data_IF_215296204102
#
_entry.id   IF_215296204102
#
_cell.length_a   1.000
_cell.length_b   1.000
_cell.length_c   1.000
_cell.angle_alpha   90.00
_cell.angle_beta   90.00
_cell.angle_gamma   90.00
#
_symmetry.space_group_name_H-M   'P 1'
#
loop_
_entity.id
_entity.type
_entity.pdbx_description
1 polymer ?
#
# COMPACT_ATOMS: atom_id res chain seq x y z
N UNK A 1 6.80 32.94 -20.31
CA UNK A 1 7.26 31.71 -19.85
C UNK A 1 8.19 31.77 -18.70
N UNK A 2 7.69 30.84 -17.40
CA UNK A 2 8.93 31.02 -16.37
C UNK A 2 9.29 29.21 -15.95
N UNK A 3 10.50 29.26 -15.61
CA UNK A 3 10.95 27.59 -14.74
C UNK A 3 10.04 27.62 -13.89
N UNK A 4 9.21 26.27 -13.64
CA UNK A 4 8.82 25.33 -12.54
C UNK A 4 9.67 25.55 -11.32
N UNK A 5 9.52 26.04 -10.01
CA UNK A 5 9.93 26.02 -9.14
C UNK A 5 10.58 24.63 -8.52
N UNK A 6 9.66 23.68 -8.75
CA UNK A 6 9.59 21.85 -8.19
C UNK A 6 10.55 21.28 -9.52
N UNK A 7 11.61 21.81 -10.00
CA UNK A 7 12.31 21.17 -11.45
C UNK A 7 13.41 20.80 -10.47
N UNK A 8 13.74 19.75 -10.31
CA UNK A 8 14.71 18.69 -9.48
C UNK A 8 15.65 18.05 -10.80
N UNK A 9 17.16 17.66 -9.93
CA UNK A 9 17.91 17.07 -10.76
C UNK A 9 19.09 16.35 -9.84
N UNK A 10 18.85 14.96 -10.60
CA UNK A 10 20.16 13.76 -9.92
C UNK A 10 20.97 13.16 -10.99
N UNK A 11 22.39 13.13 -10.65
CA UNK A 11 23.03 12.70 -11.13
C UNK A 11 23.00 11.20 -11.00
N UNK A 12 23.35 10.24 -12.46
CA UNK A 12 22.96 8.79 -12.29
C UNK A 12 23.83 8.06 -13.63
N UNK A 13 24.95 7.29 -13.04
CA UNK A 13 25.58 6.62 -14.15
C UNK A 13 25.41 7.21 -15.62
N UNK A 14 26.17 8.50 -16.08
CA UNK A 14 26.27 9.24 -17.06
C UNK A 14 25.07 9.96 -17.32
N UNK A 15 23.99 10.07 -16.82
CA UNK A 15 22.60 10.47 -17.06
C UNK A 15 22.21 11.63 -15.71
N UNK A 16 21.47 12.79 -16.45
CA UNK A 16 20.42 12.86 -15.72
C UNK A 16 19.44 12.95 -15.26
N UNK A 17 18.94 12.74 -14.28
CA UNK A 17 17.46 12.19 -14.04
C UNK A 17 16.65 13.01 -13.70
N UNK A 18 15.65 14.36 -14.88
CA UNK A 18 15.11 15.13 -14.58
C UNK A 18 13.80 15.08 -13.84
N UNK A 19 12.74 15.75 -12.53
CA UNK A 19 11.89 15.16 -11.91
C UNK A 19 10.96 16.68 -11.91
N UNK A 20 9.83 16.95 -11.78
CA UNK A 20 8.93 18.04 -11.55
C UNK A 20 8.27 17.65 -10.43
N UNK A 21 8.18 18.21 -9.38
CA UNK A 21 7.92 17.68 -8.20
C UNK A 21 6.65 18.36 -8.57
N UNK A 22 5.89 18.68 -8.98
CA UNK A 22 4.22 19.42 -9.23
C UNK A 22 3.50 18.07 -9.69
N UNK A 23 3.93 17.56 -11.07
CA UNK A 23 3.26 16.84 -12.04
C UNK A 23 3.79 14.90 -11.74
N UNK A 24 4.67 14.87 -10.99
CA UNK A 24 5.61 14.06 -11.16
C UNK A 24 6.03 13.20 -12.46
N UNK A 25 6.45 13.97 -13.44
CA UNK A 25 6.99 13.49 -14.80
C UNK A 25 8.50 13.73 -14.47
N UNK A 26 8.64 12.36 -15.08
CA UNK A 26 10.08 11.97 -15.06
C UNK A 26 10.89 11.93 -16.45
N UNK A 27 11.71 12.67 -16.61
CA UNK A 27 12.78 12.02 -17.51
C UNK A 27 14.08 11.83 -17.88
N UNK A 28 14.96 11.17 -18.66
CA UNK A 28 16.37 11.46 -18.28
C UNK A 28 17.13 12.20 -19.45
N UNK A 29 17.94 12.69 -19.27
CA UNK A 29 18.81 13.28 -20.15
C UNK A 29 20.73 12.50 -20.46
N UNK A 30 20.93 12.58 -20.96
CA UNK A 30 22.83 12.50 -21.30
C UNK A 30 23.35 14.28 -20.62
N UNK A 31 24.27 13.93 -20.00
CA UNK A 31 24.79 14.53 -18.75
C UNK A 31 25.55 16.53 -20.00
N UNK A 32 25.80 15.82 -21.36
CA UNK A 32 26.37 16.42 -22.47
C UNK A 32 25.15 17.68 -22.32
N UNK A 33 23.44 17.66 -22.42
CA UNK A 33 22.59 18.14 -22.86
C UNK A 33 22.18 18.76 -21.77
N UNK A 34 22.89 18.20 -20.54
CA UNK A 34 22.18 18.89 -19.28
C UNK A 34 22.75 20.96 -19.01
N UNK A 35 23.90 21.05 -19.98
CA UNK A 35 23.99 22.64 -19.32
C UNK A 35 23.12 23.21 -20.81
N UNK A 36 22.43 22.97 -21.99
CA UNK A 36 21.73 23.37 -22.33
C UNK A 36 20.34 23.46 -22.03
N UNK A 37 19.63 22.43 -21.37
CA UNK A 37 18.58 22.27 -20.63
C UNK A 37 18.69 23.24 -19.62
N UNK A 38 19.64 23.97 -18.55
CA UNK A 38 19.76 24.26 -17.28
C UNK A 38 19.51 26.18 -18.04
N UNK A 39 19.89 26.49 -18.89
CA UNK A 39 20.07 27.63 -19.70
C UNK A 39 18.81 27.81 -20.08
N UNK A 40 17.93 27.08 -20.78
CA UNK A 40 16.49 27.06 -21.05
C UNK A 40 15.69 27.36 -20.26
N UNK A 41 16.17 26.34 -19.15
CA UNK A 41 14.99 26.63 -17.50
C UNK A 41 15.60 28.04 -17.31
N UNK A 42 17.40 28.85 -17.34
CA UNK A 42 17.12 30.17 -16.72
C UNK A 42 16.70 30.97 -17.14
N UNK A 43 16.71 30.83 -19.14
CA UNK A 43 16.07 31.95 -19.73
C UNK A 43 15.21 31.60 -20.80
N UNK A 44 14.07 31.54 -20.07
CA UNK A 44 13.21 30.39 -20.93
C UNK A 44 12.09 31.25 -22.41
N UNK A 45 12.64 32.78 -22.24
CA UNK A 45 12.27 33.72 -23.23
C UNK A 45 13.45 34.14 -24.57
N UNK A 46 14.79 33.80 -24.09
CA UNK A 46 15.37 33.69 -25.62
C UNK A 46 14.85 32.98 -26.74
N UNK A 47 14.82 33.63 -27.36
CA UNK A 47 14.58 33.13 -28.79
C UNK A 47 15.70 31.81 -29.64
N UNK A 48 16.34 31.43 -29.29
CA UNK A 48 17.64 30.59 -29.88
C UNK A 48 17.78 28.97 -29.43
N UNK A 49 16.54 28.26 -28.92
CA UNK A 49 16.47 27.07 -28.85
C UNK A 49 15.62 26.31 -29.59
N UNK A 50 16.14 24.81 -29.01
CA UNK A 50 15.74 23.76 -30.51
C UNK A 50 14.18 23.30 -29.44
N UNK A 51 13.07 24.12 -30.55
CA UNK A 51 11.92 24.69 -30.76
C UNK A 51 10.99 22.67 -29.95
N UNK A 52 11.34 21.68 -30.62
CA UNK A 52 11.02 20.46 -29.48
C UNK A 52 11.39 20.36 -28.30
N UNK A 53 12.55 21.00 -27.81
CA UNK A 53 13.36 20.82 -26.32
C UNK A 53 12.53 21.52 -25.64
N UNK A 54 12.22 22.54 -26.04
CA UNK A 54 11.69 23.68 -25.33
C UNK A 54 10.05 23.33 -25.20
N UNK A 55 9.14 22.51 -26.44
CA UNK A 55 8.15 22.22 -26.23
C UNK A 55 7.81 21.00 -25.41
N UNK A 56 9.15 20.11 -25.20
CA UNK A 56 8.80 18.83 -24.45
C UNK A 56 8.97 18.96 -23.18
N UNK A 57 10.14 20.50 -22.65
CA UNK A 57 9.93 20.79 -21.21
C UNK A 57 8.66 21.31 -21.02
N UNK A 58 7.61 22.23 -21.79
CA UNK A 58 6.66 22.87 -21.31
C UNK A 58 5.76 22.15 -21.24
N UNK A 59 5.30 20.71 -22.15
CA UNK A 59 4.56 19.50 -21.50
C UNK A 59 4.79 19.21 -20.46
N UNK A 60 5.81 18.69 -20.34
CA UNK A 60 6.47 17.92 -18.95
C UNK A 60 6.44 19.04 -17.95
N UNK A 61 5.93 20.02 -17.91
CA UNK A 61 5.92 20.97 -16.77
C UNK A 61 7.43 21.74 -16.13
N UNK A 62 8.17 21.99 -16.85
CA UNK A 62 9.51 21.90 -16.41
C UNK A 62 9.57 23.45 -16.80
N UNK A 63 8.75 24.02 -17.92
CA UNK A 63 8.34 25.12 -18.36
C UNK A 63 7.25 25.53 -18.18
N UNK A 64 6.39 26.31 -17.52
CA UNK A 64 4.98 26.80 -16.94
C UNK A 64 4.92 28.49 -17.53
N UNK A 65 3.37 28.82 -17.75
CA UNK A 65 3.14 29.68 -17.70
C UNK A 65 3.30 31.08 -16.78
N UNK A 66 3.38 32.68 -17.23
CA UNK A 66 4.13 33.31 -16.12
C UNK A 66 3.09 33.40 -14.97
N UNK A 67 1.59 33.39 -15.46
CA UNK A 67 1.02 33.35 -14.80
C UNK A 67 0.71 32.36 -13.52
N UNK A 68 0.53 31.20 -14.18
CA UNK A 68 0.11 29.77 -13.39
C UNK A 68 0.58 29.82 -11.64
N UNK A 69 0.60 29.96 -10.84
CA UNK A 69 0.63 29.44 -9.60
C UNK A 69 0.77 28.44 -9.22
N UNK A 70 1.82 27.96 -9.15
CA UNK A 70 1.93 26.18 -8.77
C UNK A 70 1.77 25.86 -7.68
N UNK A 71 1.57 26.77 -6.30
CA UNK A 71 1.21 26.68 -4.79
C UNK A 71 -0.29 26.66 -4.59
N UNK A 72 -0.91 27.07 -5.89
CA UNK A 72 -2.31 26.97 -5.82
C UNK A 72 -2.68 25.78 -6.80
N UNK A 73 -2.09 25.25 -7.59
CA UNK A 73 -2.36 24.14 -8.31
C UNK A 73 -2.50 22.94 -7.13
N UNK A 74 -0.84 22.98 -6.49
CA UNK A 74 -1.17 21.92 -5.33
C UNK A 74 -1.93 21.83 -4.04
N UNK A 75 -2.32 22.87 -3.89
CA UNK A 75 -3.71 23.37 -2.98
C UNK A 75 -5.05 22.66 -3.59
N UNK A 76 -5.30 23.18 -4.63
CA UNK A 76 -6.02 22.42 -5.33
C UNK A 76 -6.30 20.56 -5.64
N UNK A 77 -5.42 20.66 -5.85
CA UNK A 77 -4.52 18.75 -6.01
C UNK A 77 -4.88 18.12 -4.97
N UNK A 78 -4.63 18.48 -3.71
CA UNK A 78 -4.61 18.01 -2.32
C UNK A 78 -6.06 17.99 -1.34
N UNK A 79 -6.56 19.38 -1.83
CA UNK A 79 -7.83 19.66 -1.87
C UNK A 79 -8.95 18.42 -2.32
N UNK A 80 -8.43 18.39 -3.48
CA UNK A 80 -9.30 17.17 -4.31
C UNK A 80 -9.52 16.00 -3.97
N UNK A 81 -8.14 15.58 -3.82
CA UNK A 81 -7.41 14.26 -3.47
C UNK A 81 -8.22 13.87 -1.88
N UNK A 82 -7.99 14.66 -0.70
CA UNK A 82 -8.90 14.67 0.29
C UNK A 82 -10.16 14.61 0.62
N UNK A 83 -10.95 15.05 -0.67
CA UNK A 83 -12.46 14.74 -0.69
C UNK A 83 -13.16 14.14 -1.65
N UNK A 84 -12.58 12.54 -1.41
CA UNK A 84 -13.09 11.50 -2.37
C UNK A 84 -14.69 11.01 -1.77
N UNK A 85 -15.14 10.30 -2.79
CA UNK A 85 -16.57 9.77 -2.33
C UNK A 85 -16.39 8.33 -1.68
N UNK A 86 -15.21 7.94 -1.55
CA UNK A 86 -14.81 6.72 -1.06
C UNK A 86 -14.83 6.92 0.72
N UNK A 87 -15.89 5.96 1.18
CA UNK A 87 -15.05 6.33 2.85
C UNK A 87 -14.61 4.56 2.84
N UNK A 88 -12.81 4.84 3.81
CA UNK A 88 -12.47 4.12 4.25
C UNK A 88 -12.73 4.29 5.78
N UNK A 89 -12.93 2.90 5.81
CA UNK A 89 -12.72 2.34 7.53
C UNK A 89 -12.22 1.09 7.94
N UNK A 90 -11.15 1.58 8.75
CA UNK A 90 -10.66 0.31 9.53
C UNK A 90 -11.39 0.20 10.81
N UNK A 91 -10.86 -1.00 11.18
CA UNK A 91 -11.73 -1.87 12.23
C UNK A 91 -10.60 -2.93 12.68
N UNK A 92 -10.06 -2.45 13.89
CA UNK A 92 -9.49 -3.70 14.58
C UNK A 92 -10.46 -4.20 16.11
N UNK A 93 -10.63 -5.35 15.52
CA UNK A 93 -11.23 -5.99 15.88
C UNK A 93 -10.36 -6.69 17.75
N UNK A 94 -8.99 -6.55 17.86
CA UNK A 94 -8.84 -6.80 18.83
C UNK A 94 -7.03 -6.38 18.73
N UNK A 95 -6.10 -5.84 19.56
CA UNK A 95 -4.65 -5.89 19.17
C UNK A 95 -3.95 -6.99 19.86
N UNK A 96 -4.80 -7.96 20.21
CA UNK A 96 -4.27 -9.44 20.68
C UNK A 96 -3.76 -10.33 18.94
N UNK A 97 -2.38 -10.63 19.43
CA UNK A 97 -2.07 -11.54 18.13
C UNK A 97 -1.41 -13.26 19.05
N UNK A 98 -1.89 -14.18 17.73
CA UNK A 98 -1.09 -15.46 18.13
C UNK A 98 0.37 -15.28 18.03
N UNK A 99 0.92 -14.55 17.39
CA UNK A 99 2.35 -14.55 16.58
C UNK A 99 3.01 -13.17 17.74
N UNK A 100 4.52 -13.44 18.13
CA UNK A 100 5.06 -12.08 18.95
C UNK A 100 6.04 -11.98 18.11
N UNK A 101 6.15 -11.25 16.44
CA UNK A 101 7.13 -11.05 16.17
C UNK A 101 8.30 -9.57 16.48
N UNK A 102 9.12 -9.68 16.79
CA UNK A 102 10.13 -8.99 17.69
C UNK A 102 10.35 -7.39 16.83
N UNK A 103 10.71 -7.12 15.76
CA UNK A 103 10.02 -6.22 15.38
C UNK A 103 8.67 -5.59 15.06
N UNK A 104 7.78 -6.13 16.08
CA UNK A 104 6.34 -5.48 16.12
C UNK A 104 6.12 -4.14 16.86
N UNK A 105 4.86 -3.45 16.29
CA UNK A 105 4.76 -2.03 16.87
C UNK A 105 3.18 -2.17 17.96
N UNK A 106 3.02 -3.51 18.00
CA UNK A 106 1.78 -3.57 18.42
C UNK A 106 2.17 -3.89 19.24
N UNK A 107 1.54 -3.75 20.57
CA UNK A 107 1.23 -4.04 22.37
C UNK A 107 1.12 -5.04 22.78
N UNK A 108 0.09 -5.71 21.66
CA UNK A 108 -0.66 -7.07 22.24
C UNK A 108 -1.68 -7.02 23.11
N UNK A 109 -2.16 -5.93 23.72
CA UNK A 109 -3.01 -6.47 24.86
C UNK A 109 -4.35 -6.77 24.28
N UNK A 110 -4.44 -7.73 25.90
CA UNK A 110 -5.31 -8.58 25.47
C UNK A 110 -6.83 -8.00 25.87
N UNK A 111 -7.83 -8.61 24.70
CA UNK A 111 -9.15 -7.71 24.94
C UNK A 111 -9.63 -7.87 23.48
N UNK A 112 -10.88 -8.21 23.28
CA UNK A 112 -11.77 -7.83 22.09
C UNK A 112 -12.39 -7.22 22.40
N UNK A 113 -13.19 -6.25 20.90
CA UNK A 113 -14.19 -5.38 20.94
C UNK A 113 -15.31 -6.15 21.09
N UNK A 114 -16.16 -5.64 22.34
CA UNK A 114 -17.91 -6.08 22.73
C UNK A 114 -18.87 -5.94 22.13
N UNK A 115 -19.67 -6.57 22.23
CA UNK A 115 -21.22 -6.35 21.42
C UNK A 115 -21.38 -5.06 21.69
N UNK A 116 -21.22 -4.26 22.73
CA UNK A 116 -21.72 -2.85 22.84
C UNK A 116 -20.87 -1.87 22.03
N UNK A 117 -19.47 -1.93 21.59
CA UNK A 117 -18.71 -1.64 20.81
C UNK A 117 -19.47 -1.98 19.21
N UNK A 118 -19.76 -3.03 19.02
CA UNK A 118 -19.78 -3.98 17.44
C UNK A 118 -21.24 -3.28 17.43
N UNK A 119 -22.18 -2.85 17.90
CA UNK A 119 -23.59 -2.27 17.84
C UNK A 119 -22.99 -0.96 17.55
N UNK A 120 -22.25 -0.38 18.45
CA UNK A 120 -22.00 1.19 17.73
C UNK A 120 -21.66 1.50 16.51
N UNK A 121 -20.11 0.21 16.18
CA UNK A 121 -20.30 0.46 14.90
C UNK A 121 -21.05 0.22 14.08
N UNK A 122 -21.78 -0.78 13.75
CA UNK A 122 -22.83 -0.78 12.71
C UNK A 122 -23.72 0.31 12.81
N UNK A 123 -23.77 1.20 13.90
CA UNK A 123 -25.13 2.02 13.79
C UNK A 123 -24.16 3.55 12.77
N UNK A 124 -22.89 3.49 13.00
CA UNK A 124 -21.73 4.12 12.79
C UNK A 124 -21.42 4.15 10.94
N UNK A 125 -21.57 2.78 10.26
CA UNK A 125 -21.40 1.97 9.42
C UNK A 125 -22.77 3.01 8.23
N UNK A 126 -23.94 2.20 9.05
CA UNK A 126 -25.25 2.54 9.02
C UNK A 126 -25.43 4.73 8.29
N UNK A 127 -25.02 4.66 9.38
CA UNK A 127 -24.71 6.99 8.96
C UNK A 127 -23.81 6.99 8.08
N UNK A 128 -22.80 6.38 7.66
CA UNK A 128 -21.92 6.73 6.61
C UNK A 128 -22.41 6.40 4.92
N UNK A 129 -22.40 5.21 5.11
CA UNK A 129 -23.27 4.56 4.08
C UNK A 129 -24.83 5.63 3.73
N UNK A 130 -25.67 5.74 4.08
CA UNK A 130 -26.48 6.53 3.86
C UNK A 130 -25.99 7.96 3.42
N UNK A 131 -24.85 8.50 3.76
CA UNK A 131 -24.58 9.87 3.09
C UNK A 131 -24.55 9.87 1.49
N UNK A 132 -25.05 10.41 1.26
CA UNK A 132 -25.65 11.20 -0.36
C UNK A 132 -24.37 11.68 -1.04
N UNK A 133 -22.94 12.17 -0.36
CA UNK A 133 -21.29 12.37 -0.98
C UNK A 133 -20.37 11.05 -1.00
N UNK A 134 -20.96 9.50 -0.23
CA UNK A 134 -20.36 8.66 -0.59
C UNK A 134 -20.77 7.51 -1.50
N UNK A 135 -20.07 7.14 -2.55
CA UNK A 135 -20.38 5.97 -3.41
C UNK A 135 -20.01 4.72 -3.46
N UNK A 136 -19.20 4.86 -2.82
CA UNK A 136 -18.06 3.46 -2.09
C UNK A 136 -17.90 3.41 -0.56
N UNK A 137 -17.88 2.19 0.04
CA UNK A 137 -17.57 2.19 1.27
C UNK A 137 -16.46 1.12 1.07
N UNK A 138 -15.58 1.02 1.80
CA UNK A 138 -13.90 0.02 2.23
C UNK A 138 -14.36 -0.29 3.49
N UNK A 139 -14.53 -1.20 3.73
CA UNK A 139 -14.07 -1.92 5.41
C UNK A 139 -12.66 -2.32 5.08
N UNK A 140 -11.75 -2.37 5.70
CA UNK A 140 -10.50 -2.56 6.31
C UNK A 140 -10.20 -3.24 7.48
N UNK A 141 -10.10 -4.66 7.84
CA UNK A 141 -9.29 -5.26 8.75
C UNK A 141 -8.19 -5.39 9.29
N UNK A 142 -7.53 -4.52 10.49
CA UNK A 142 -6.24 -4.77 10.98
C UNK A 142 -5.90 -5.16 12.73
N UNK A 143 -5.33 -4.98 13.23
CA UNK A 143 -4.88 -4.81 14.65
C UNK A 143 -3.70 -5.65 15.05
N UNK A 144 -3.47 -6.67 16.01
CA UNK A 144 -2.97 -7.56 16.43
C UNK A 144 -2.91 -8.82 15.14
N UNK A 145 -4.11 -9.61 15.19
CA UNK A 145 -4.16 -10.34 14.37
C UNK A 145 -5.99 -10.80 14.36
N UNK A 146 -6.69 -9.97 13.23
CA UNK A 146 -7.75 -9.77 13.44
C UNK A 146 -8.90 -11.07 13.01
N UNK A 147 -8.24 -12.25 12.50
CA UNK A 147 -9.14 -13.87 12.24
C UNK A 147 -9.33 -14.15 13.37
N UNK A 148 -8.36 -13.85 14.71
CA UNK A 148 -8.81 -14.19 15.99
C UNK A 148 -10.46 -14.08 16.74
N UNK A 149 -10.71 -13.14 16.09
CA UNK A 149 -12.13 -13.27 16.65
C UNK A 149 -13.39 -12.75 15.03
N UNK A 150 -12.99 -13.45 14.58
CA UNK A 150 -13.17 -13.68 13.03
C UNK A 150 -15.02 -14.13 12.92
N UNK A 151 -15.47 -14.75 13.98
CA UNK A 151 -16.82 -14.99 13.86
C UNK A 151 -17.41 -14.28 14.85
N UNK A 152 -16.89 -14.00 15.66
CA UNK A 152 -17.62 -12.71 16.77
C UNK A 152 -18.09 -11.65 16.05
N UNK A 153 -16.50 -10.85 15.44
CA UNK A 153 -16.54 -9.63 15.09
C UNK A 153 -16.31 -9.77 13.64
N UNK A 154 -15.84 -10.02 12.76
CA UNK A 154 -15.60 -9.68 11.56
C UNK A 154 -16.92 -9.96 10.63
N UNK A 155 -17.52 -11.23 10.96
CA UNK A 155 -18.18 -11.91 10.09
C UNK A 155 -19.92 -11.10 10.22
N UNK A 156 -19.96 -10.73 11.54
CA UNK A 156 -21.24 -9.73 11.40
C UNK A 156 -21.38 -8.92 11.41
N UNK A 157 -20.39 -8.12 11.22
CA UNK A 157 -19.94 -6.83 10.79
C UNK A 157 -19.63 -6.46 9.55
N UNK A 158 -18.59 -7.56 8.85
CA UNK A 158 -18.77 -7.47 7.33
C UNK A 158 -19.95 -7.65 6.75
N UNK A 159 -21.31 -8.69 7.12
CA UNK A 159 -22.54 -9.07 6.30
C UNK A 159 -23.20 -8.18 7.04
N UNK A 160 -23.33 -7.04 7.98
CA UNK A 160 -23.74 -5.62 8.11
C UNK A 160 -24.02 -4.73 6.83
N UNK A 161 -22.50 -4.56 7.36
CA UNK A 161 -21.95 -3.54 6.35
C UNK A 161 -22.12 -3.73 4.51
N UNK A 162 -22.29 -5.11 4.40
CA UNK A 162 -22.22 -5.47 2.78
C UNK A 162 -24.22 -5.46 2.65
N UNK A 163 -25.15 -5.59 3.12
CA UNK A 163 -26.44 -5.41 3.13
C UNK A 163 -26.82 -4.10 3.33
N UNK A 164 -26.38 -3.46 4.15
CA UNK A 164 -26.36 -2.15 3.95
C UNK A 164 -26.09 -1.17 2.93
N UNK A 165 -25.28 -1.71 2.10
CA UNK A 165 -24.51 -0.65 1.13
C UNK A 165 -25.11 -1.86 -0.35
N UNK A 166 -25.66 -2.89 -0.57
CA UNK A 166 -26.65 -3.42 -1.21
C UNK A 166 -27.57 -2.41 -1.07
N UNK A 167 -28.50 -2.19 -0.02
CA UNK A 167 -29.32 -1.83 0.17
C UNK A 167 -29.31 -0.12 -0.80
N UNK A 168 -28.41 0.56 -0.19
CA UNK A 168 -28.11 2.18 -0.64
C UNK A 168 -27.71 2.11 -1.85
N UNK A 169 -27.31 1.31 -2.92
CA UNK A 169 -26.78 1.19 -4.20
C UNK A 169 -25.25 1.59 -3.90
N UNK A 170 -24.64 1.36 -3.16
CA UNK A 170 -23.28 1.69 -3.05
C UNK A 170 -22.14 0.54 -3.33
N UNK A 171 -20.87 1.14 -3.99
CA UNK A 171 -20.04 -0.27 -3.97
C UNK A 171 -19.59 -0.58 -3.08
N UNK A 172 -19.13 -1.87 -2.29
CA UNK A 172 -18.66 -2.21 -1.19
C UNK A 172 -17.33 -3.41 -1.50
N UNK A 173 -16.24 -3.72 -0.41
CA UNK A 173 -15.45 -4.18 -0.78
C UNK A 173 -14.83 -4.25 0.57
N UNK A 174 -14.10 -5.59 0.66
CA UNK A 174 -13.18 -5.11 2.20
C UNK A 174 -11.98 -5.89 1.88
N UNK A 175 -10.73 -5.20 2.88
CA UNK A 175 -9.71 -5.35 2.42
C UNK A 175 -8.89 -5.95 4.01
N UNK A 176 -8.09 -6.37 4.46
CA UNK A 176 -7.42 -6.99 5.58
C UNK A 176 -5.69 -7.25 5.62
N UNK A 177 -5.39 -7.07 6.73
CA UNK A 177 -4.09 -7.21 6.94
C UNK A 177 -3.71 -8.28 8.26
N UNK A 178 -3.16 -9.41 7.88
CA UNK A 178 -3.59 -10.62 8.47
C UNK A 178 -1.92 -11.32 8.65
N UNK A 179 -1.63 -11.50 9.59
CA UNK A 179 -0.31 -12.98 9.35
C UNK A 179 -0.67 -14.05 8.62
N UNK A 180 -1.87 -14.26 8.03
CA UNK A 180 -2.17 -15.66 7.13
C UNK A 180 -2.55 -16.73 7.71
N UNK A 181 -2.23 -16.93 9.02
CA UNK A 181 -2.26 -18.55 9.69
C UNK A 181 -3.68 -19.06 9.55
N UNK A 182 -4.34 -18.10 9.80
CA UNK A 182 -6.12 -18.13 10.45
C UNK A 182 -6.73 -18.22 9.05
N UNK A 183 -6.09 -17.98 8.10
CA UNK A 183 -7.09 -18.16 6.61
C UNK A 183 -7.51 -19.43 6.07
N UNK A 184 -7.92 -20.29 6.62
CA UNK A 184 -8.44 -21.23 6.29
C UNK A 184 -9.60 -21.31 5.07
N UNK A 185 -10.05 -22.66 4.70
CA UNK A 185 -11.16 -22.44 3.44
C UNK A 185 -11.89 -22.29 4.03
N UNK A 186 -12.93 -22.02 5.03
CA UNK A 186 -14.19 -21.93 5.37
C UNK A 186 -14.27 -20.15 5.77
N UNK A 187 -13.16 -19.56 5.75
CA UNK A 187 -12.89 -18.19 5.70
C UNK A 187 -12.46 -17.62 4.50
N UNK A 188 -11.76 -18.42 3.41
CA UNK A 188 -11.88 -18.16 2.15
C UNK A 188 -13.23 -18.14 1.23
N UNK A 189 -13.66 -19.25 2.08
CA UNK A 189 -15.09 -19.03 1.35
C UNK A 189 -15.78 -18.24 1.57
N UNK A 190 -16.13 -17.51 3.01
CA UNK A 190 -16.99 -16.39 3.87
C UNK A 190 -15.88 -14.99 2.99
N UNK A 191 -14.70 -14.72 2.46
CA UNK A 191 -14.21 -13.79 1.59
C UNK A 191 -15.03 -13.61 0.75
N UNK A 192 -15.36 -14.84 -0.11
CA UNK A 192 -15.64 -14.93 -1.27
C UNK A 192 -17.29 -14.24 -1.45
N UNK A 193 -17.78 -14.50 -0.51
CA UNK A 193 -19.13 -14.36 -0.14
C UNK A 193 -19.17 -12.61 0.14
N UNK A 194 -18.03 -11.93 0.62
CA UNK A 194 -18.63 -10.67 1.63
C UNK A 194 -17.49 -9.91 0.80
N UNK A 195 -16.92 -10.28 -0.36
CA UNK A 195 -16.11 -9.57 -1.32
C UNK A 195 -14.90 -9.06 -0.52
N UNK A 196 -14.34 -9.72 -0.28
CA UNK A 196 -12.84 -9.46 0.88
C UNK A 196 -11.58 -10.12 -0.14
N UNK A 197 -11.88 -9.32 -1.08
CA UNK A 197 -10.36 -9.54 -2.30
C UNK A 197 -9.44 -8.90 -2.02
N UNK A 198 -8.89 -8.38 -1.05
CA UNK A 198 -7.54 -8.33 -0.92
C UNK A 198 -7.07 -8.36 0.71
N UNK A 199 -6.08 -9.31 0.58
CA UNK A 199 -5.38 -9.05 2.13
C UNK A 199 -3.81 -8.96 1.75
N UNK A 200 -3.42 -8.50 2.78
CA UNK A 200 -1.89 -7.90 3.04
C UNK A 200 -1.34 -9.11 4.33
N UNK A 201 -0.54 -10.37 3.60
CA UNK A 201 0.10 -11.06 4.72
C UNK A 201 1.63 -10.65 4.49
N UNK A 202 2.06 -11.11 5.11
CA UNK A 202 3.63 -11.09 5.63
C UNK A 202 4.13 -12.76 5.73
N UNK A 203 5.19 -12.39 4.84
CA UNK A 203 6.61 -13.84 4.62
C UNK A 203 7.83 -12.81 4.85
N UNK A 204 8.49 -13.27 6.48
CA UNK A 204 9.84 -12.59 6.15
C UNK A 204 11.08 -13.76 5.88
N UNK A 205 10.93 -13.55 4.44
CA UNK A 205 12.57 -14.04 4.17
C UNK A 205 12.27 -15.90 4.00
N UNK A 206 13.58 -16.72 4.22
CA UNK A 206 13.29 -17.96 3.70
C UNK A 206 12.53 -18.72 5.02
N UNK A 207 12.37 -20.13 4.67
CA UNK A 207 11.60 -20.51 5.89
C UNK A 207 12.28 -20.62 7.57
N UNK A 208 13.42 -20.47 7.25
CA UNK A 208 13.78 -20.63 8.86
C UNK A 208 13.62 -19.49 9.38
N UNK A 209 14.09 -18.58 8.64
CA UNK A 209 14.38 -16.98 9.24
C UNK A 209 12.57 -16.59 9.88
N UNK A 210 11.74 -16.87 8.77
CA UNK A 210 10.28 -17.11 9.00
C UNK A 210 10.03 -17.42 10.16
N UNK A 211 10.30 -18.39 10.11
CA UNK A 211 9.82 -19.57 11.30
C UNK A 211 10.52 -19.11 12.78
N UNK A 212 11.48 -18.66 12.51
CA UNK A 212 12.26 -18.13 13.55
C UNK A 212 11.47 -16.76 14.58
N UNK A 213 11.18 -16.04 13.63
CA UNK A 213 10.74 -14.90 13.91
C UNK A 213 8.79 -14.67 14.07
N UNK A 214 8.32 -15.32 12.72
CA UNK A 214 7.00 -15.80 13.20
C UNK A 214 6.68 -17.03 13.10
N UNK A 215 6.14 -17.30 14.29
CA UNK A 215 5.23 -18.60 14.91
C UNK A 215 4.17 -18.37 15.76
N UNK A 216 3.62 -19.47 15.81
CA UNK A 216 2.65 -19.76 16.58
C UNK A 216 2.96 -20.41 17.93
N UNK A 217 3.38 -19.60 19.09
CA UNK A 217 3.91 -19.78 20.52
C UNK A 217 4.81 -21.09 20.08
N UNK A 218 5.93 -21.28 19.50
CA UNK A 218 6.88 -21.91 18.54
C UNK A 218 6.89 -22.84 17.47
N UNK A 219 5.56 -23.05 17.17
CA UNK A 219 5.28 -23.70 15.74
C UNK A 219 5.18 -23.39 14.65
N UNK A 220 5.85 -23.90 14.10
CA UNK A 220 6.26 -23.13 12.69
C UNK A 220 4.86 -22.93 11.72
N UNK A 221 5.19 -22.26 11.34
CA UNK A 221 4.06 -21.03 10.46
C UNK A 221 4.08 -20.59 8.83
N UNK A 222 5.82 -21.42 8.13
CA UNK A 222 5.41 -21.02 6.86
C UNK A 222 4.92 -21.26 5.65
N UNK A 223 4.86 -22.78 6.11
CA UNK A 223 4.19 -23.44 5.27
C UNK A 223 2.63 -23.58 5.09
N UNK A 224 1.92 -23.34 6.59
CA UNK A 224 0.65 -23.06 6.66
C UNK A 224 0.15 -21.57 6.21
N UNK A 225 1.16 -20.79 6.15
CA UNK A 225 0.48 -19.61 5.56
C UNK A 225 0.72 -19.41 4.20
N UNK A 226 1.66 -20.36 3.73
CA UNK A 226 1.77 -20.06 1.98
C UNK A 226 0.73 -20.97 1.70
N UNK A 227 0.62 -21.88 1.89
CA UNK A 227 -0.84 -22.92 1.43
C UNK A 227 -2.04 -21.66 1.61
N UNK A 228 -2.42 -21.24 2.41
CA UNK A 228 -3.11 -20.02 2.32
C UNK A 228 -2.95 -19.09 1.59
N UNK A 229 -2.06 -18.56 1.32
CA UNK A 229 -2.04 -17.84 0.35
C UNK A 229 -2.96 -18.37 -1.23
N UNK A 230 -1.82 -19.66 -1.36
CA UNK A 230 -1.60 -20.22 -2.78
C UNK A 230 -4.13 -20.26 -3.11
N UNK A 231 -4.37 -21.10 -1.69
CA UNK A 231 -5.57 -21.58 -1.53
C UNK A 231 -6.50 -20.49 -2.00
N UNK A 232 -6.33 -18.59 -1.47
CA UNK A 232 -7.17 -17.42 -1.31
C UNK A 232 -6.71 -17.35 -2.41
N UNK A 233 -5.76 -17.34 -3.28
CA UNK A 233 -5.39 -16.89 -4.89
C UNK A 233 -6.49 -17.42 -5.78
N UNK A 234 -6.40 -19.10 -5.46
CA UNK A 234 -7.14 -19.86 -6.41
C UNK A 234 -8.65 -19.98 -6.53
N UNK A 235 -9.39 -19.44 -5.30
CA UNK A 235 -10.35 -19.59 -4.62
C UNK A 235 -11.22 -18.33 -6.01
N UNK A 236 -10.65 -17.39 -6.34
CA UNK A 236 -11.44 -16.35 -7.11
C UNK A 236 -9.98 -15.70 -7.60
N UNK A 237 -10.34 -15.35 -8.85
CA UNK A 237 -9.10 -14.95 -9.70
C UNK A 237 -9.27 -13.47 -9.24
N UNK A 238 -10.24 -12.54 -9.03
CA UNK A 238 -10.36 -11.60 -8.32
C UNK A 238 -9.41 -11.31 -7.21
N UNK A 239 -9.29 -12.41 -6.69
CA UNK A 239 -8.47 -12.16 -5.15
C UNK A 239 -6.76 -11.14 -5.51
N UNK A 240 -6.16 -10.36 -4.86
CA UNK A 240 -5.01 -9.81 -4.30
C UNK A 240 -4.58 -10.07 -3.24
N UNK A 241 -3.62 -10.57 -3.51
CA UNK A 241 -2.45 -10.87 -2.22
C UNK A 241 -1.02 -10.12 -2.32
N UNK A 242 -1.19 -8.98 -1.12
CA UNK A 242 0.19 -7.87 -1.04
C UNK A 242 0.81 -8.88 0.15
N UNK A 243 1.85 -9.45 -0.70
CA UNK A 243 2.96 -10.05 0.02
C UNK A 243 4.02 -9.10 0.33
N UNK A 244 3.91 -8.99 2.12
CA UNK A 244 4.77 -7.83 2.20
C UNK A 244 5.86 -8.60 2.89
N UNK A 245 7.08 -8.52 2.25
CA UNK A 245 8.70 -8.52 2.56
C UNK A 245 9.07 -7.76 3.84
N UNK A 246 9.09 -8.08 5.03
CA UNK A 246 9.66 -7.04 6.09
C UNK A 246 11.37 -7.49 6.20
N UNK A 247 11.90 -6.73 5.39
CA UNK A 247 13.22 -6.88 5.18
C UNK A 247 14.57 -5.99 6.16
N UNK A 248 15.54 -7.08 6.64
CA UNK A 248 16.39 -6.99 7.51
C UNK A 248 17.49 -7.29 6.40
N UNK A 249 19.06 -6.71 6.69
CA UNK A 249 20.31 -7.50 6.06
C UNK A 249 20.46 -9.01 6.12
N UNK A 250 19.68 -9.52 6.96
CA UNK A 250 20.05 -10.93 7.15
C UNK A 250 18.89 -11.59 6.44
N UNK A 251 17.28 -10.90 5.95
CA UNK A 251 16.77 -11.26 4.91
C UNK A 251 17.02 -11.07 3.83
N UNK A 252 17.47 -9.87 3.23
CA UNK A 252 18.34 -9.59 1.69
C UNK A 252 19.28 -10.63 1.77
N UNK A 253 20.72 -11.04 2.37
CA UNK A 253 21.14 -11.73 1.96
C UNK A 253 21.45 -13.20 2.29
N UNK A 254 20.01 -13.51 3.23
CA UNK A 254 20.01 -15.01 2.95
C UNK A 254 18.93 -15.58 1.95
N UNK A 255 18.10 -14.21 1.26
CA UNK A 255 18.19 -14.79 0.13
C UNK A 255 16.41 -15.01 0.05
N UNK A 256 15.42 -15.04 -1.02
CA UNK A 256 14.20 -15.05 -0.92
C UNK A 256 13.44 -15.97 -2.12
N UNK A 257 14.59 -16.89 -3.00
CA UNK A 257 14.22 -17.66 -3.93
C UNK A 257 13.03 -18.53 -3.13
N UNK A 258 13.56 -19.39 -2.28
CA UNK A 258 12.53 -20.33 -1.64
C UNK A 258 11.03 -19.68 -1.25
N UNK A 259 10.70 -18.57 -1.29
CA UNK A 259 9.37 -18.14 -0.81
C UNK A 259 8.82 -17.78 -2.58
N UNK A 260 9.56 -17.21 -3.27
CA UNK A 260 9.03 -17.15 -4.61
C UNK A 260 8.93 -18.22 -5.61
N UNK A 261 10.48 -18.96 -5.10
CA UNK A 261 10.06 -19.94 -6.35
C UNK A 261 8.73 -21.29 -6.10
N UNK A 262 8.24 -21.44 -4.69
CA UNK A 262 7.31 -22.16 -3.92
C UNK A 262 5.81 -21.44 -4.17
N UNK A 263 5.66 -20.75 -4.80
CA UNK A 263 4.37 -20.49 -4.86
C UNK A 263 4.23 -20.70 -6.62
N UNK A 264 3.41 -21.47 -7.02
CA UNK A 264 3.20 -21.71 -8.24
C UNK A 264 2.94 -20.88 -9.27
N UNK A 265 2.99 -20.90 -10.63
CA UNK A 265 3.44 -19.95 -11.74
C UNK A 265 1.89 -19.00 -11.48
N UNK A 266 0.28 -20.16 -11.86
CA UNK A 266 -0.89 -19.49 -12.23
C UNK A 266 -1.20 -18.59 -11.24
N UNK A 267 -1.17 -18.28 -9.57
CA UNK A 267 -1.55 -17.43 -8.75
C UNK A 267 -0.43 -16.50 -8.59
N UNK A 268 0.51 -16.25 -9.71
CA UNK A 268 2.31 -15.30 -9.74
C UNK A 268 1.18 -13.70 -9.42
N UNK A 269 0.02 -14.03 -10.74
CA UNK A 269 -0.16 -12.47 -11.09
C UNK A 269 -0.84 -11.65 -10.12
N UNK A 270 -1.61 -12.28 -9.34
CA UNK A 270 -2.82 -11.98 -8.43
C UNK A 270 -1.48 -11.51 -6.88
N UNK A 271 -0.87 -12.32 -6.70
CA UNK A 271 0.37 -11.67 -5.66
C UNK A 271 1.21 -10.76 -5.82
N UNK A 272 0.94 -9.69 -5.33
CA UNK A 272 2.05 -7.73 -5.50
C UNK A 272 2.80 -7.99 -4.50
N UNK A 273 4.23 -8.26 -4.47
CA UNK A 273 5.11 -8.19 -4.11
C UNK A 273 5.49 -6.44 -3.08
N UNK A 274 5.52 -6.82 -1.51
CA UNK A 274 6.28 -5.31 -1.34
C UNK A 274 7.00 -5.60 -0.14
N UNK A 275 8.32 -4.96 -0.53
CA UNK A 275 9.30 -4.41 0.68
C UNK A 275 9.24 -3.43 1.43
N UNK A 276 9.06 -3.71 2.91
CA UNK A 276 9.50 -2.76 3.48
C UNK A 276 10.61 -3.03 4.54
N UNK A 277 11.23 -2.22 4.82
CA UNK A 277 12.28 -1.91 5.57
C UNK A 277 11.82 -2.41 7.33
N UNK A 278 12.29 -3.10 8.21
CA UNK A 278 12.44 -3.26 9.82
C UNK A 278 12.91 -1.64 10.03
N UNK A 279 12.32 -0.96 10.77
CA UNK A 279 12.79 0.37 11.52
C UNK A 279 13.92 0.17 12.20
N UNK A 280 13.76 -0.81 13.24
CA UNK A 280 14.53 -1.54 14.45
C UNK A 280 15.76 -1.47 13.93
N UNK A 281 16.01 -1.60 13.27
CA UNK A 281 17.33 -1.97 11.96
C UNK A 281 18.65 -0.65 11.63
N UNK A 282 20.02 -1.36 12.24
CA UNK A 282 20.92 -0.30 11.46
C UNK A 282 21.59 -0.95 10.30
N UNK A 283 22.17 -0.10 9.80
CA UNK A 283 23.30 -0.95 8.97
C UNK A 283 22.73 -1.16 7.11
N UNK A 284 21.75 -0.44 7.13
CA UNK A 284 20.74 -1.50 5.75
C UNK A 284 21.57 -0.22 4.64
N UNK A 285 22.36 0.32 4.72
CA UNK A 285 22.28 1.53 3.61
C UNK A 285 23.42 0.68 2.44
N UNK A 286 23.47 -0.51 2.73
CA UNK A 286 24.69 -1.50 2.16
C UNK A 286 23.64 -2.74 1.36
N UNK A 287 22.45 -2.43 1.28
CA UNK A 287 21.51 -3.14 0.77
C UNK A 287 21.09 -3.30 -0.34
N UNK A 288 21.22 -2.17 -1.04
CA UNK A 288 20.51 -1.28 -2.18
C UNK A 288 20.46 -1.89 -3.38
N UNK A 289 21.75 -2.72 -3.67
CA UNK A 289 22.04 -3.42 -4.84
C UNK A 289 21.50 -4.81 -4.75
N UNK A 290 21.54 -5.49 -3.43
CA UNK A 290 21.23 -6.62 -3.32
C UNK A 290 19.57 -6.88 -3.56
N UNK A 291 19.13 -5.61 -2.75
CA UNK A 291 17.65 -5.50 -2.97
C UNK A 291 17.35 -5.13 -4.34
N UNK A 292 17.56 -4.67 -5.43
CA UNK A 292 17.31 -4.43 -6.61
C UNK A 292 17.53 -5.53 -7.52
N UNK A 293 18.74 -6.61 -7.31
CA UNK A 293 18.64 -7.79 -8.02
C UNK A 293 17.56 -8.31 -7.83
N UNK A 294 16.90 -8.89 -6.18
CA UNK A 294 15.88 -9.47 -5.72
C UNK A 294 14.29 -8.74 -6.40
N UNK A 295 14.12 -7.81 -6.63
CA UNK A 295 13.18 -7.10 -7.64
C UNK A 295 13.23 -7.31 -8.56
N UNK A 296 14.23 -7.17 -9.63
CA UNK A 296 14.80 -7.52 -10.95
C UNK A 296 14.28 -9.58 -10.83
N UNK A 297 15.07 -10.00 -10.24
CA UNK A 297 14.57 -11.65 -10.20
C UNK A 297 13.24 -11.77 -10.10
N UNK A 298 12.61 -11.24 -9.26
CA UNK A 298 10.48 -11.47 -8.47
C UNK A 298 9.95 -11.18 -10.09
N UNK A 299 10.74 -10.35 -10.56
CA UNK A 299 10.00 -9.54 -11.79
C UNK A 299 9.98 -10.17 -13.03
N UNK A 300 11.08 -11.19 -13.08
CA UNK A 300 11.37 -11.90 -14.16
C UNK A 300 10.26 -13.49 -13.82
N UNK A 301 10.57 -13.59 -12.58
CA UNK A 301 9.41 -14.49 -12.17
C UNK A 301 7.66 -14.52 -12.64
N UNK A 302 7.38 -12.89 -12.77
CA UNK A 302 6.39 -12.79 -13.17
C UNK A 302 4.96 -12.20 -11.99
N UNK A 303 5.65 -11.53 -11.12
CA UNK A 303 5.30 -11.03 -10.14
C UNK A 303 5.07 -9.59 -10.24
N UNK A 304 4.38 -9.34 -9.83
CA UNK A 304 3.37 -7.32 -9.95
C UNK A 304 4.41 -6.72 -8.65
N UNK A 305 4.86 -5.75 -8.98
CA UNK A 305 5.58 -5.56 -7.44
C UNK A 305 4.35 -3.83 -7.36
N UNK A 306 4.73 -3.55 -5.95
CA UNK A 306 3.83 -2.67 -5.40
C UNK A 306 4.60 -1.49 -6.26
N UNK A 307 4.66 -0.67 -6.70
CA UNK A 307 5.35 0.17 -7.02
C UNK A 307 5.16 1.22 -5.43
N UNK A 308 6.30 1.29 -4.54
CA UNK A 308 6.26 1.98 -3.40
C UNK A 308 6.33 3.71 -3.58
N UNK A 309 5.35 4.11 -2.29
CA UNK A 309 5.34 5.36 -1.99
C UNK A 309 6.02 6.31 -2.13
N UNK A 310 7.38 6.49 -2.57
CA UNK A 310 7.92 7.50 -2.58
C UNK A 310 7.47 8.39 -4.19
N UNK A 311 7.25 7.28 -5.29
CA UNK A 311 6.34 7.75 -6.49
C UNK A 311 5.31 7.89 -6.08
N UNK A 312 3.87 7.41 -5.56
CA UNK A 312 2.98 7.78 -5.52
C UNK A 312 2.85 9.50 -4.54
N UNK A 313 3.52 9.81 -3.78
CA UNK A 313 3.37 10.79 -3.08
C UNK A 313 3.72 11.77 -3.81
N UNK A 314 4.91 12.17 -4.76
CA UNK A 314 5.21 12.85 -5.42
C UNK A 314 3.78 13.06 -6.79
N UNK A 315 3.06 11.45 -6.68
CA UNK A 315 2.38 11.68 -8.01
C UNK A 315 0.73 12.76 -7.04
N UNK A 316 0.60 13.02 -6.06
CA UNK A 316 -0.80 13.52 -5.04
C UNK A 316 -1.48 12.91 -4.65
N UNK A 317 -0.68 11.27 -4.26
CA UNK A 317 -1.46 10.79 -3.61
C UNK A 317 -1.24 10.77 -2.33
N UNK A 318 -2.18 11.19 -1.60
CA UNK A 318 -2.15 11.50 -0.01
C UNK A 318 -2.06 10.18 0.62
N UNK A 319 -1.73 10.09 1.89
CA UNK A 319 -1.90 9.15 2.92
C UNK A 319 -3.58 9.49 3.12
N UNK A 320 -4.36 8.24 3.58
CA UNK A 320 -5.71 7.64 3.26
C UNK A 320 -5.64 8.23 4.73
N UNK A 321 -4.67 8.40 5.78
CA UNK A 321 -5.08 9.25 7.49
C UNK A 321 -5.23 10.58 6.97
N UNK A 322 -5.15 11.31 5.96
CA UNK A 322 -4.97 12.88 5.67
C UNK A 322 -6.84 12.60 4.63
N UNK A 323 -7.21 11.76 4.73
CA UNK A 323 -8.55 11.45 3.93
C UNK A 323 -9.53 12.45 4.79
N UNK A 324 -10.76 12.98 4.71
CA UNK A 324 -11.78 13.40 4.96
C UNK A 324 -13.09 12.27 5.48
N UNK A 325 -12.79 11.08 4.42
CA UNK A 325 -13.66 10.30 4.49
C UNK A 325 -12.90 9.03 5.04
N UNK A 326 -12.14 9.21 6.15
CA UNK A 326 -11.48 8.05 6.88
C UNK A 326 -11.29 7.77 8.40
N UNK A 327 -11.65 6.53 8.76
CA UNK A 327 -12.02 6.61 10.39
C UNK A 327 -11.21 5.16 10.51
N UNK A 328 -10.06 4.66 11.66
CA UNK A 328 -9.97 3.81 12.40
C UNK A 328 -10.15 3.66 13.54
N UNK A 329 -11.04 2.67 14.03
CA UNK A 329 -11.93 2.31 15.22
C UNK A 329 -11.17 0.91 15.68
N UNK A 330 -10.77 1.48 16.87
CA UNK A 330 -10.06 -0.35 17.67
C UNK A 330 -11.06 -0.51 18.58
N UNK A 331 -10.61 -1.68 19.30
CA UNK A 331 -11.22 -2.76 19.88
C UNK A 331 -11.90 -2.19 21.12
N UNK A 332 -11.62 -1.47 21.39
CA UNK A 332 -11.90 -0.13 22.96
C UNK A 332 -12.78 0.60 22.14
N UNK A 333 -13.21 0.96 21.08
CA UNK A 333 -14.33 2.21 20.69
C UNK A 333 -13.68 3.27 20.48
N UNK A 334 -12.07 3.34 20.51
CA UNK A 334 -11.87 4.72 20.34
C UNK A 334 -11.74 4.96 18.77
N UNK A 335 -11.07 5.91 18.38
CA UNK A 335 -11.01 6.48 16.90
C UNK A 335 -9.64 7.33 16.45
N UNK A 336 -9.38 6.81 15.82
CA UNK A 336 -7.90 7.64 15.37
C UNK A 336 -8.17 7.90 14.02
N UNK A 337 -6.83 8.54 13.34
CA UNK A 337 -7.10 8.90 12.32
C UNK A 337 -5.38 8.24 11.77
N UNK A 338 -4.59 7.87 12.67
CA UNK A 338 -3.27 6.96 12.63
C UNK A 338 -3.23 5.98 13.77
#
# INVERSE_FOLDING_TARGET
MKSSRYNYFAADDGKIICLNGVTGNVFAISEDVFPLLKDILKNPNDQIYDANLYQSLYNLHFLIDDDLDEIDCLRKRYQDSIKGSLYKLIVNPTQECNFRCWYCYENHVKGQMNNNILERVKLFIDKIIARTDINSFELSWFGGEPLLYFKEIIYPLARHAQCKAEKEGKSFWQTMTTNGYYLTPDIITFCKETRLTSVQITLDGNRELHNRTRNEQGKPSFDRILENIINFCRSNIENEVILRINYTKEVIEAGLKEVFESIPDEVRPQIRVNFQRVWQTVGIEKTSEALMEHLKYIKELGYPLVNNTAFDIYRGKQCYADMLNYANINYDGNVFRC
#
